data_IF_667841131391
#
_entry.id   IF_667841131391
#
_cell.length_a   1.000
_cell.length_b   1.000
_cell.length_c   1.000
_cell.angle_alpha   90.00
_cell.angle_beta   90.00
_cell.angle_gamma   90.00
#
_symmetry.space_group_name_H-M   'P 1'
#
loop_
_entity.id
_entity.type
_entity.pdbx_description
1 polymer ?
#
# COMPACT_ATOMS: atom_id res chain seq x y z
N UNK A 1 10.40 15.43 -19.06
CA UNK A 1 8.97 15.32 -17.89
C UNK A 1 10.16 14.62 -17.06
N UNK A 2 9.90 15.06 -16.08
CA UNK A 2 10.49 14.55 -14.41
C UNK A 2 9.63 13.23 -14.01
N UNK A 3 9.84 12.32 -14.17
CA UNK A 3 9.35 11.12 -14.43
C UNK A 3 9.45 10.07 -12.98
N UNK A 4 10.43 10.88 -12.43
CA UNK A 4 10.79 10.40 -10.61
C UNK A 4 9.78 11.24 -9.94
N UNK A 5 8.94 12.21 -10.06
CA UNK A 5 7.80 12.74 -9.04
C UNK A 5 6.37 11.42 -9.26
N UNK A 6 6.66 10.86 -10.20
CA UNK A 6 5.78 9.87 -10.00
C UNK A 6 5.45 8.64 -8.90
N UNK A 7 6.85 8.41 -8.94
CA UNK A 7 7.61 7.30 -8.09
C UNK A 7 7.39 7.63 -6.49
N UNK A 8 6.57 6.99 -5.95
CA UNK A 8 5.89 7.09 -4.53
C UNK A 8 7.03 6.25 -3.73
N UNK A 9 7.66 5.47 -3.80
CA UNK A 9 8.71 5.26 -2.83
C UNK A 9 10.11 5.71 -3.17
N UNK A 10 10.74 6.53 -2.50
CA UNK A 10 11.75 7.47 -2.40
C UNK A 10 12.81 6.43 -2.58
N UNK A 11 13.12 5.41 -2.02
CA UNK A 11 14.40 4.19 -2.18
C UNK A 11 14.59 3.82 -3.41
N UNK A 12 13.35 3.56 -4.30
CA UNK A 12 13.42 3.08 -5.62
C UNK A 12 13.34 4.72 -6.85
N UNK A 13 12.60 5.26 -6.49
CA UNK A 13 12.93 6.73 -7.01
C UNK A 13 14.70 6.98 -7.19
N UNK A 14 15.47 6.92 -5.92
CA UNK A 14 16.75 7.25 -5.57
C UNK A 14 17.40 6.46 -6.37
N UNK A 15 16.98 4.91 -6.36
CA UNK A 15 18.19 4.17 -6.99
C UNK A 15 17.89 4.55 -8.32
N UNK A 16 16.81 4.34 -9.22
CA UNK A 16 16.53 4.36 -11.05
C UNK A 16 16.82 5.73 -11.41
N UNK A 17 17.34 6.79 -10.65
CA UNK A 17 17.85 8.05 -10.66
C UNK A 17 19.48 7.65 -10.87
N UNK A 18 20.16 6.63 -10.04
CA UNK A 18 21.55 6.26 -9.13
C UNK A 18 22.25 5.24 -10.51
N UNK A 19 21.28 4.60 -10.95
CA UNK A 19 21.50 3.88 -12.26
C UNK A 19 21.19 4.60 -13.33
N UNK A 20 20.37 5.71 -13.08
CA UNK A 20 20.33 6.04 -14.78
C UNK A 20 19.28 5.93 -15.82
N UNK A 21 18.23 4.67 -14.80
CA UNK A 21 17.34 3.78 -15.76
C UNK A 21 16.77 4.77 -16.89
N UNK A 22 16.97 4.21 -18.52
CA UNK A 22 16.37 4.19 -19.81
C UNK A 22 14.67 3.89 -19.28
N UNK A 23 13.84 4.63 -19.51
CA UNK A 23 12.12 4.41 -19.04
C UNK A 23 11.52 4.21 -20.87
N UNK A 24 10.79 3.32 -21.34
CA UNK A 24 10.30 3.39 -21.98
C UNK A 24 8.92 3.79 -22.31
N UNK A 25 8.21 3.92 -23.08
CA UNK A 25 6.43 5.17 -23.32
C UNK A 25 5.69 4.61 -22.37
N UNK A 26 5.88 3.13 -22.45
CA UNK A 26 4.81 2.35 -21.44
C UNK A 26 4.78 2.55 -19.60
N UNK A 27 6.31 2.41 -19.66
CA UNK A 27 6.94 2.24 -18.01
C UNK A 27 6.44 3.49 -17.68
N UNK A 28 6.50 4.96 -18.58
CA UNK A 28 6.46 5.87 -17.68
C UNK A 28 4.93 6.13 -17.81
N UNK A 29 3.90 5.81 -18.65
CA UNK A 29 2.42 5.84 -18.79
C UNK A 29 2.18 5.06 -17.74
N UNK A 30 2.63 3.91 -17.28
CA UNK A 30 2.41 2.96 -16.16
C UNK A 30 2.61 3.42 -15.48
N UNK A 31 4.11 4.14 -14.78
CA UNK A 31 4.70 4.67 -13.80
C UNK A 31 3.30 5.90 -12.93
N UNK A 32 3.06 7.02 -14.06
CA UNK A 32 2.28 8.13 -13.64
C UNK A 32 0.44 7.71 -13.22
N UNK A 33 0.06 6.26 -13.74
CA UNK A 33 -0.49 5.61 -13.29
C UNK A 33 -0.75 4.92 -11.91
N UNK A 34 0.22 4.49 -11.38
CA UNK A 34 0.60 4.16 -10.27
C UNK A 34 0.83 4.68 -9.55
N UNK A 35 0.96 6.48 -9.57
CA UNK A 35 1.45 6.84 -8.16
C UNK A 35 0.06 7.16 -7.69
N UNK A 36 -0.13 7.15 -6.62
CA UNK A 36 -0.91 7.33 -5.38
C UNK A 36 -0.66 9.62 -4.86
N UNK A 37 0.46 9.43 -4.55
CA UNK A 37 0.45 10.87 -3.75
C UNK A 37 0.33 11.94 -5.58
N UNK A 38 0.43 11.75 -6.30
CA UNK A 38 -0.07 12.57 -8.01
C UNK A 38 -1.22 12.90 -8.21
N UNK A 39 -1.46 14.39 -7.84
CA UNK A 39 -2.73 14.85 -8.16
C UNK A 39 -3.33 14.42 -9.84
N UNK A 40 -4.60 14.21 -9.96
CA UNK A 40 -4.94 13.65 -11.55
C UNK A 40 -4.29 14.41 -12.51
N UNK A 41 -4.77 16.01 -12.21
CA UNK A 41 -4.46 17.01 -13.17
C UNK A 41 -2.84 16.63 -13.82
N UNK A 42 -2.53 16.56 -12.61
CA UNK A 42 -0.63 16.61 -12.87
C UNK A 42 -0.60 15.38 -13.61
N UNK A 43 -1.31 13.73 -13.69
CA UNK A 43 -1.27 13.19 -14.10
C UNK A 43 -1.73 13.23 -15.87
N UNK A 44 -2.81 13.94 -16.24
CA UNK A 44 -2.68 14.28 -17.25
C UNK A 44 -1.99 15.00 -17.62
N UNK A 45 -1.41 16.14 -17.34
CA UNK A 45 -0.49 17.07 -17.81
C UNK A 45 0.60 16.02 -18.39
N UNK A 46 0.97 14.74 -17.49
CA UNK A 46 2.50 13.65 -17.90
C UNK A 46 1.79 13.21 -18.78
N UNK A 47 0.88 12.51 -19.16
CA UNK A 47 0.25 11.72 -19.92
C UNK A 47 0.47 12.82 -21.60
N UNK A 48 0.09 13.74 -21.13
CA UNK A 48 0.03 14.71 -22.69
C UNK A 48 1.34 14.97 -23.14
N UNK A 49 2.57 14.99 -21.92
CA UNK A 49 3.68 15.28 -22.08
C UNK A 49 4.19 14.12 -22.74
N UNK A 50 3.36 13.00 -22.87
CA UNK A 50 4.66 11.45 -23.30
C UNK A 50 3.90 11.85 -24.74
N UNK A 51 2.54 12.26 -25.29
CA UNK A 51 2.15 12.25 -26.57
C UNK A 51 3.00 13.13 -27.42
N UNK A 52 3.34 14.41 -26.40
CA UNK A 52 3.61 15.66 -27.84
C UNK A 52 5.40 15.23 -27.55
N UNK A 53 5.96 14.75 -27.11
CA UNK A 53 7.48 14.44 -26.54
C UNK A 53 8.03 13.80 -26.80
N UNK A 54 7.17 12.28 -26.89
CA UNK A 54 8.16 10.89 -26.90
C UNK A 54 7.36 10.26 -27.89
N UNK A 55 8.09 8.82 -28.59
CA UNK A 55 7.72 8.68 -30.33
C UNK A 55 6.83 7.57 -30.03
N UNK A 56 5.58 7.72 -30.78
CA UNK A 56 4.75 6.16 -30.19
C UNK A 56 5.08 5.37 -30.77
N UNK A 57 4.49 3.94 -29.84
CA UNK A 57 4.97 2.74 -29.63
C UNK A 57 3.39 1.95 -29.59
N UNK A 58 3.57 0.60 -30.26
CA UNK A 58 2.85 -0.37 -29.88
C UNK A 58 2.67 -1.37 -28.63
N UNK A 59 2.36 -2.01 -28.16
CA UNK A 59 2.48 -2.80 -27.07
C UNK A 59 1.66 -4.08 -27.44
N UNK A 60 2.26 -5.43 -27.39
CA UNK A 60 1.37 -6.55 -27.87
C UNK A 60 -0.05 -6.64 -26.59
N UNK A 61 -0.64 -7.57 -26.59
CA UNK A 61 -1.62 -7.98 -26.29
C UNK A 61 -1.36 -9.15 -24.90
N UNK A 62 -1.74 -8.75 -24.07
CA UNK A 62 -1.60 -9.45 -22.99
C UNK A 62 -3.29 -10.08 -22.44
N UNK A 63 -2.31 -11.08 -21.08
CA UNK A 63 -3.55 -11.99 -20.66
C UNK A 63 -5.04 -11.28 -20.03
N UNK A 64 -5.01 -9.61 -19.49
CA UNK A 64 -5.89 -9.07 -19.41
C UNK A 64 -6.24 -7.80 -19.90
N UNK A 65 -5.36 -7.95 -21.24
CA UNK A 65 -5.06 -6.58 -22.08
C UNK A 65 -5.37 -6.65 -23.59
N UNK A 66 -5.90 -6.06 -23.83
CA UNK A 66 -6.06 -6.07 -25.32
C UNK A 66 -5.01 -5.71 -26.41
N UNK A 67 -4.32 -5.83 -26.95
CA UNK A 67 -3.25 -5.05 -28.17
C UNK A 67 -3.34 -3.85 -27.83
N UNK A 68 -2.38 -2.84 -28.01
CA UNK A 68 -2.40 -1.57 -28.05
C UNK A 68 -1.13 -1.11 -29.47
N UNK A 69 -2.18 -0.68 -30.11
CA UNK A 69 -1.81 -0.25 -31.75
C UNK A 69 -1.10 1.32 -31.64
N UNK A 70 -1.18 1.94 -30.36
CA UNK A 70 -0.57 2.97 -30.61
C UNK A 70 -0.92 3.64 -28.95
N UNK A 71 0.32 3.64 -28.16
CA UNK A 71 0.26 4.68 -26.98
C UNK A 71 -0.08 5.59 -27.02
N UNK A 72 -0.46 6.85 -27.85
CA UNK A 72 -0.83 8.25 -28.05
C UNK A 72 -2.14 8.22 -27.80
N UNK A 73 -2.60 7.25 -28.61
CA UNK A 73 -4.16 6.74 -29.26
C UNK A 73 -4.90 6.43 -27.94
N UNK A 74 -4.37 5.10 -27.14
CA UNK A 74 -4.74 4.96 -25.84
C UNK A 74 -4.85 5.83 -25.02
N UNK A 75 -3.52 6.53 -24.76
CA UNK A 75 -3.50 7.91 -23.60
C UNK A 75 -4.30 9.28 -23.88
N UNK A 76 -4.41 9.09 -25.30
CA UNK A 76 -5.64 10.64 -25.44
C UNK A 76 -7.11 9.63 -25.03
N UNK A 77 -7.42 8.63 -25.63
CA UNK A 77 -8.47 8.08 -24.94
C UNK A 77 -8.96 7.73 -23.89
N UNK A 78 -8.14 7.46 -22.99
CA UNK A 78 -8.11 7.23 -21.52
C UNK A 78 -8.29 8.44 -20.66
N UNK A 79 -7.04 9.73 -21.15
CA UNK A 79 -7.34 11.32 -20.50
C UNK A 79 -8.86 11.11 -20.51
N UNK A 80 -9.62 11.59 -22.06
CA UNK A 80 -10.79 11.74 -22.26
C UNK A 80 -11.72 10.78 -21.27
N UNK A 81 -11.67 9.62 -20.70
CA UNK A 81 -12.61 8.74 -20.68
C UNK A 81 -12.67 9.39 -18.90
N UNK A 82 -11.33 9.56 -18.63
CA UNK A 82 -11.38 10.07 -16.90
C UNK A 82 -11.68 11.62 -16.71
N UNK A 83 -11.66 12.25 -17.67
CA UNK A 83 -12.46 13.69 -17.57
C UNK A 83 -14.22 13.80 -17.79
N UNK A 84 -14.55 12.67 -18.68
CA UNK A 84 -15.96 12.02 -18.71
C UNK A 84 -16.21 11.64 -17.77
N UNK A 85 -15.83 11.12 -16.78
CA UNK A 85 -15.94 9.94 -15.40
C UNK A 85 -15.93 11.32 -14.50
N UNK A 86 -15.49 12.60 -14.13
CA UNK A 86 -15.04 13.24 -13.48
C UNK A 86 -16.43 14.45 -13.67
N UNK A 87 -16.70 14.72 -15.01
CA UNK A 87 -18.00 15.28 -15.56
C UNK A 87 -19.03 14.82 -15.23
N UNK A 88 -19.24 13.59 -14.80
CA UNK A 88 -20.24 12.79 -14.42
C UNK A 88 -20.77 12.65 -12.82
N UNK A 89 -19.50 12.53 -12.64
CA UNK A 89 -19.69 12.56 -10.78
C UNK A 89 -19.95 14.41 -10.28
N UNK A 90 -19.60 15.01 -11.00
CA UNK A 90 -19.94 17.28 -10.64
C UNK A 90 -21.19 17.23 -11.05
N UNK A 91 -21.67 16.30 -12.20
CA UNK A 91 -22.96 16.34 -12.77
C UNK A 91 -24.28 16.45 -11.32
N UNK A 92 -25.21 17.59 -11.50
CA UNK A 92 -26.05 17.46 -9.96
C UNK A 92 -27.76 16.20 -10.27
N UNK A 93 -27.34 15.52 -11.53
CA UNK A 93 -28.23 14.56 -11.71
C UNK A 93 -28.31 13.34 -10.81
N UNK A 94 -29.29 12.95 -9.71
CA UNK A 94 -29.71 11.28 -9.89
C UNK A 94 -28.86 10.38 -8.69
N UNK A 95 -28.15 10.88 -8.29
CA UNK A 95 -27.13 10.50 -7.20
C UNK A 95 -27.27 11.03 -6.05
N UNK A 96 -26.53 10.17 -4.74
CA UNK A 96 -26.40 10.97 -3.34
C UNK A 96 -24.78 10.66 -2.99
N UNK A 97 -24.79 11.77 -2.37
CA UNK A 97 -22.88 11.82 -2.30
C UNK A 97 -22.90 11.91 -0.57
N UNK A 98 -21.65 10.26 -0.42
CA UNK A 98 -21.03 9.95 0.95
C UNK A 98 -19.59 10.54 0.78
N UNK A 99 -19.20 10.81 2.32
CA UNK A 99 -17.33 10.73 2.27
C UNK A 99 -17.50 9.76 3.75
N UNK A 100 -16.32 9.32 3.30
CA UNK A 100 -15.31 8.78 3.93
C UNK A 100 -13.63 8.80 4.18
N UNK A 101 -13.31 8.88 5.67
CA UNK A 101 -11.21 9.01 5.75
C UNK A 101 -10.91 7.95 5.73
N UNK A 102 -9.95 7.65 5.41
CA UNK A 102 -8.77 7.04 5.18
C UNK A 102 -8.17 7.67 6.75
N UNK A 103 -8.64 6.47 7.49
CA UNK A 103 -7.72 6.52 9.34
C UNK A 103 -7.37 5.51 9.14
N UNK A 104 -6.38 6.03 10.27
CA UNK A 104 -5.37 4.66 11.02
C UNK A 104 -6.13 4.50 11.98
N UNK A 105 -7.01 2.86 12.17
CA UNK A 105 -7.73 2.57 13.56
C UNK A 105 -6.84 2.97 14.75
N UNK A 106 -7.75 3.55 15.21
CA UNK A 106 -7.56 3.63 16.58
C UNK A 106 -6.42 2.73 17.59
N UNK A 107 -5.85 3.19 18.86
CA UNK A 107 -4.83 2.39 19.47
C UNK A 107 -6.41 1.43 20.14
N UNK A 108 -7.17 0.90 20.14
CA UNK A 108 -7.40 -0.39 20.59
C UNK A 108 -6.66 -1.29 20.88
N UNK A 109 -6.04 -1.81 22.26
CA UNK A 109 -5.54 -2.49 23.00
C UNK A 109 -5.51 -4.19 21.94
N UNK A 110 -4.80 -4.84 21.26
CA UNK A 110 -4.89 -5.95 20.91
C UNK A 110 -5.43 -6.06 19.67
N UNK A 111 -5.69 -4.95 18.77
CA UNK A 111 -6.12 -5.22 17.23
C UNK A 111 -5.17 -4.34 16.24
N UNK A 112 -4.31 -5.23 15.78
CA UNK A 112 -3.77 -4.93 14.53
C UNK A 112 -4.45 -3.46 13.69
N UNK A 113 -4.09 -2.32 14.28
CA UNK A 113 -4.49 -1.50 13.52
C UNK A 113 -4.37 -1.67 12.23
N UNK A 114 -5.87 -1.74 11.65
CA UNK A 114 -6.28 -1.83 10.24
C UNK A 114 -6.56 -0.47 9.93
N UNK A 115 -5.40 0.51 8.50
CA UNK A 115 -5.77 1.39 7.86
C UNK A 115 -7.33 0.61 7.14
N UNK A 116 -8.49 1.87 7.87
CA UNK A 116 -10.19 1.46 6.58
C UNK A 116 -10.44 2.73 6.78
N UNK A 117 -11.83 2.83 5.90
CA UNK A 117 -12.11 3.72 5.47
C UNK A 117 -13.17 3.76 6.04
N UNK A 118 -13.73 4.83 7.03
CA UNK A 118 -14.38 5.28 8.19
C UNK A 118 -15.51 5.92 7.50
N UNK A 119 -16.92 5.32 7.43
CA UNK A 119 -17.80 6.58 6.74
C UNK A 119 -18.84 7.24 7.84
N UNK A 120 -18.63 8.52 7.29
CA UNK A 120 -19.09 9.24 7.70
C UNK A 120 -20.95 9.45 8.35
N UNK A 121 -21.29 8.47 7.43
CA UNK A 121 -22.89 8.19 7.33
C UNK A 121 -23.63 9.26 6.83
N UNK A 122 -23.13 10.65 7.07
CA UNK A 122 -24.51 11.51 6.05
C UNK A 122 -24.33 11.07 5.22
N UNK A 123 -25.85 12.01 4.21
CA UNK A 123 -25.78 11.19 2.55
C UNK A 123 -26.42 12.92 2.32
N UNK A 124 -25.82 13.00 1.37
CA UNK A 124 -25.87 14.33 0.57
C UNK A 124 -26.53 14.81 -0.59
N UNK A 125 -27.56 15.62 -1.42
CA UNK A 125 -27.83 15.47 -2.47
C UNK A 125 -27.14 15.69 -3.81
N UNK A 126 -25.96 16.54 -3.11
CA UNK A 126 -24.82 17.11 -4.07
C UNK A 126 -23.66 17.39 -3.22
N UNK A 127 -22.81 17.63 -4.62
CA UNK A 127 -21.26 17.64 -3.86
C UNK A 127 -20.65 18.43 -3.13
N UNK A 128 -21.47 19.54 -3.23
CA UNK A 128 -21.22 20.47 -2.83
C UNK A 128 -21.25 21.14 -1.57
N UNK A 129 -22.64 20.49 -0.86
CA UNK A 129 -23.32 20.54 0.26
C UNK A 129 -22.42 19.63 0.85
N UNK A 130 -21.77 18.29 0.75
CA UNK A 130 -21.11 17.28 0.81
C UNK A 130 -19.47 17.96 1.41
N UNK A 131 -19.20 19.20 0.69
CA UNK A 131 -18.00 19.57 0.92
C UNK A 131 -18.20 20.65 1.50
N UNK A 132 -19.05 21.30 1.73
CA UNK A 132 -19.82 22.53 2.80
C UNK A 132 -19.85 21.68 4.32
N UNK A 133 -20.64 20.88 4.19
CA UNK A 133 -20.51 19.91 5.61
C UNK A 133 -18.63 19.37 6.01
N UNK A 134 -18.45 18.95 5.53
CA UNK A 134 -16.97 18.65 5.61
C UNK A 134 -15.99 19.80 5.97
N UNK A 135 -16.30 20.84 5.21
CA UNK A 135 -15.50 22.08 5.93
C UNK A 135 -16.24 22.83 7.20
N UNK A 136 -17.27 22.67 7.26
CA UNK A 136 -17.58 22.82 8.56
C UNK A 136 -16.98 22.42 9.89
N UNK A 137 -17.23 20.91 9.74
CA UNK A 137 -17.41 19.87 11.19
C UNK A 137 -15.90 19.61 11.25
N UNK A 138 -15.08 19.21 9.95
CA UNK A 138 -13.32 19.16 9.86
C UNK A 138 -12.49 20.03 9.91
N UNK A 139 -12.51 21.29 10.21
CA UNK A 139 -11.66 22.51 9.58
C UNK A 139 -10.32 22.20 9.75
N UNK A 140 -9.75 21.07 10.89
CA UNK A 140 -8.29 21.03 11.42
C UNK A 140 -8.01 19.34 11.75
N UNK A 141 -9.07 18.61 11.14
CA UNK A 141 -8.20 17.37 11.29
C UNK A 141 -7.39 16.73 9.61
N UNK A 142 -6.31 16.16 10.85
CA UNK A 142 -5.25 15.41 9.78
C UNK A 142 -5.99 14.55 9.05
N UNK A 143 -6.41 14.33 7.72
CA UNK A 143 -6.45 13.01 7.79
C UNK A 143 -5.61 12.53 5.95
N UNK A 144 -5.18 11.52 6.26
CA UNK A 144 -3.95 10.75 4.82
C UNK A 144 -4.84 11.64 3.72
N UNK A 145 -5.84 10.35 3.50
CA UNK A 145 -7.04 10.58 2.48
C UNK A 145 -8.28 10.86 2.85
N UNK A 146 -8.83 11.33 1.57
CA UNK A 146 -10.51 11.55 1.50
C UNK A 146 -11.06 10.67 0.45
N UNK A 147 -12.31 10.06 0.83
CA UNK A 147 -13.04 9.02 -0.39
C UNK A 147 -14.10 10.21 -0.42
N UNK A 148 -14.84 10.71 -1.70
CA UNK A 148 -16.20 10.79 -2.17
C UNK A 148 -16.79 9.67 -2.71
N UNK A 149 -18.10 9.41 -2.32
CA UNK A 149 -18.81 8.15 -3.18
C UNK A 149 -19.81 9.18 -3.74
N UNK A 150 -20.02 9.24 -4.95
CA UNK A 150 -21.33 9.21 -5.72
C UNK A 150 -22.04 8.07 -5.87
N UNK A 151 -23.16 7.57 -5.63
CA UNK A 151 -24.06 6.22 -5.17
C UNK A 151 -25.30 6.75 -6.11
N UNK A 152 -25.41 5.92 -7.16
CA UNK A 152 -26.95 6.41 -8.47
C UNK A 152 -27.63 5.66 -7.56
N UNK A 153 -29.21 5.86 -7.86
CA UNK A 153 -30.81 5.20 -7.68
C UNK A 153 -30.51 3.99 -8.49
N UNK A 154 -30.46 2.94 -8.08
CA UNK A 154 -30.94 1.37 -8.71
C UNK A 154 -32.00 1.35 -9.12
N UNK A 155 -32.54 1.39 -10.28
CA UNK A 155 -33.62 0.90 -10.82
C UNK A 155 -34.07 -0.64 -10.51
N UNK A 156 -35.08 -0.95 -10.71
CA UNK A 156 -35.98 -2.40 -10.22
C UNK A 156 -35.50 -3.45 -10.94
N UNK A 157 -34.60 -3.25 -12.24
CA UNK A 157 -33.79 -4.10 -13.24
C UNK A 157 -32.54 -4.03 -13.24
N UNK A 158 -31.47 -2.65 -12.31
CA UNK A 158 -30.60 -3.07 -12.21
C UNK A 158 -30.10 -3.96 -11.56
N UNK A 159 -28.94 -4.68 -11.66
CA UNK A 159 -28.27 -6.04 -11.75
C UNK A 159 -26.98 -5.70 -10.34
N UNK A 160 -27.03 -4.18 -10.52
CA UNK A 160 -25.63 -4.14 -9.78
C UNK A 160 -25.54 -2.69 -9.11
N UNK A 161 -24.89 -2.32 -7.98
CA UNK A 161 -25.16 -0.82 -7.40
C UNK A 161 -24.13 0.32 -8.95
N UNK A 162 -24.34 1.32 -8.82
CA UNK A 162 -24.00 2.07 -10.01
C UNK A 162 -23.03 2.88 -8.95
N UNK A 163 -21.91 3.19 -9.36
CA UNK A 163 -21.11 4.29 -8.21
C UNK A 163 -19.92 4.69 -9.00
N UNK A 164 -19.69 6.04 -8.36
CA UNK A 164 -18.33 7.08 -8.66
C UNK A 164 -17.56 7.33 -7.63
N UNK A 165 -16.33 6.98 -7.55
CA UNK A 165 -15.86 6.83 -6.13
C UNK A 165 -14.56 8.30 -6.55
N UNK A 166 -14.51 9.51 -5.94
CA UNK A 166 -12.82 10.28 -6.08
C UNK A 166 -12.44 10.12 -4.55
N UNK A 167 -10.98 9.86 -4.91
CA UNK A 167 -9.90 9.83 -3.77
C UNK A 167 -9.17 10.99 -4.08
N UNK A 168 -9.31 12.09 -2.58
CA UNK A 168 -8.53 13.48 -2.80
C UNK A 168 -7.48 13.11 -1.55
N UNK A 169 -6.12 13.92 -1.40
CA UNK A 169 -5.97 14.43 -0.40
C UNK A 169 -6.68 15.27 0.61
N UNK A 170 -5.82 15.98 1.49
CA UNK A 170 -6.54 16.73 2.79
C UNK A 170 -6.55 18.13 1.65
N UNK A 171 -5.82 18.97 0.96
CA UNK A 171 -5.99 20.04 -0.40
C UNK A 171 -6.96 19.83 -1.11
N UNK A 172 -8.09 18.91 -0.77
CA UNK A 172 -9.58 18.50 -1.98
C UNK A 172 -8.47 18.35 -3.00
N UNK A 173 -7.50 18.08 -3.45
CA UNK A 173 -6.90 17.92 -4.87
C UNK A 173 -7.18 16.44 -5.08
N UNK A 174 -7.61 16.07 -6.49
CA UNK A 174 -8.10 14.63 -6.96
C UNK A 174 -7.09 13.91 -7.38
N UNK A 175 -6.75 12.63 -6.46
CA UNK A 175 -5.66 11.75 -6.73
C UNK A 175 -6.32 10.41 -7.79
N UNK A 176 -7.10 9.92 -7.84
CA UNK A 176 -7.87 9.55 -8.63
C UNK A 176 -9.18 9.03 -8.65
N UNK A 177 -10.05 8.92 -9.67
CA UNK A 177 -11.46 8.32 -9.80
C UNK A 177 -11.54 6.82 -10.09
N UNK A 178 -12.65 5.64 -9.80
CA UNK A 178 -13.10 5.16 -9.41
C UNK A 178 -14.55 5.06 -10.23
N UNK A 179 -14.85 3.67 -10.43
CA UNK A 179 -16.31 3.90 -11.14
C UNK A 179 -16.69 2.56 -10.93
N UNK A 180 -17.90 1.91 -11.04
CA UNK A 180 -18.62 0.95 -10.62
C UNK A 180 -20.11 0.55 -11.20
N UNK A 181 -19.83 -0.21 -12.35
CA UNK A 181 -20.89 -0.32 -13.44
C UNK A 181 -21.42 1.15 -13.87
N UNK A 182 -20.50 2.12 -14.00
CA UNK A 182 -20.82 3.14 -14.58
C UNK A 182 -20.76 2.99 -16.13
N UNK A 183 -19.29 2.29 -16.73
CA UNK A 183 -19.11 2.14 -18.19
C UNK A 183 -19.51 1.24 -18.83
N UNK A 184 -19.45 1.09 -20.46
CA UNK A 184 -19.58 0.20 -20.82
C UNK A 184 -19.00 -0.90 -21.36
N UNK A 185 -18.75 -1.83 -21.68
CA UNK A 185 -17.71 -2.76 -22.00
C UNK A 185 -16.52 -2.28 -22.74
N UNK A 186 -16.64 -1.66 -23.60
CA UNK A 186 -15.40 -0.90 -24.35
C UNK A 186 -14.82 0.27 -23.36
N UNK A 187 -15.32 0.87 -22.31
CA UNK A 187 -14.84 2.12 -21.62
C UNK A 187 -14.27 1.21 -20.63
N UNK A 188 -15.11 -0.01 -20.45
CA UNK A 188 -14.09 -1.05 -18.92
C UNK A 188 -13.41 -1.61 -19.84
N UNK A 189 -12.83 -1.97 -20.25
CA UNK A 189 -11.82 -2.54 -21.15
C UNK A 189 -10.53 -1.35 -21.32
N UNK A 190 -11.09 -0.45 -21.92
CA UNK A 190 -10.03 0.98 -21.68
C UNK A 190 -9.85 1.45 -20.54
N UNK A 191 -10.34 1.82 -19.27
CA UNK A 191 -10.16 2.03 -18.43
C UNK A 191 -9.35 0.97 -17.58
N UNK A 192 -9.46 -0.52 -17.94
CA UNK A 192 -8.56 -1.57 -16.92
C UNK A 192 -7.43 -1.93 -17.85
N UNK A 193 -7.19 -1.48 -18.90
CA UNK A 193 -5.74 -1.40 -19.79
C UNK A 193 -4.28 -1.68 -18.71
N UNK A 194 -4.38 0.07 -18.10
CA UNK A 194 -2.91 -0.27 -17.48
C UNK A 194 -3.48 -1.00 -16.11
N UNK A 195 -4.27 -1.77 -15.84
CA UNK A 195 -4.25 -3.04 -15.06
C UNK A 195 -4.11 -4.33 -15.26
N UNK A 196 -4.08 -4.36 -16.82
CA UNK A 196 -3.45 -5.95 -17.19
C UNK A 196 -1.60 -5.25 -17.52
N UNK A 197 -1.24 -4.54 -17.27
CA UNK A 197 0.00 -4.24 -17.39
C UNK A 197 1.22 -4.59 -16.11
N UNK A 198 2.41 -4.94 -17.06
CA UNK A 198 3.19 -5.86 -16.01
C UNK A 198 4.73 -5.14 -15.96
N UNK A 199 5.46 -4.89 -15.34
CA UNK A 199 6.93 -4.11 -15.72
C UNK A 199 8.00 -4.71 -14.56
N UNK A 200 9.15 -4.92 -15.12
CA UNK A 200 10.13 -5.24 -14.16
C UNK A 200 10.92 -4.21 -13.56
N UNK A 201 10.50 -3.22 -12.94
CA UNK A 201 11.74 -2.17 -12.64
C UNK A 201 12.28 -2.90 -11.60
N UNK A 202 13.93 -2.25 -11.91
CA UNK A 202 14.53 -2.47 -10.74
C UNK A 202 14.69 -1.71 -9.03
N UNK A 203 14.83 -3.13 -8.50
CA UNK A 203 14.95 -2.05 -6.98
C UNK A 203 16.07 -1.96 -6.11
N UNK A 204 16.26 -1.43 -5.23
CA UNK A 204 17.34 -1.26 -4.56
C UNK A 204 17.10 -2.23 -3.32
N UNK A 205 16.66 -3.06 -2.95
CA UNK A 205 16.18 -4.08 -1.86
C UNK A 205 17.05 -5.67 -1.80
N UNK A 206 17.42 -5.48 -0.62
CA UNK A 206 17.63 -7.27 -0.44
C UNK A 206 16.97 -8.36 0.49
N UNK A 207 17.11 -9.32 0.51
CA UNK A 207 16.43 -9.90 1.03
C UNK A 207 16.87 -10.00 2.80
N UNK A 208 16.01 -9.46 3.24
CA UNK A 208 16.63 -9.88 4.72
C UNK A 208 16.26 -7.41 5.23
N UNK A 209 16.06 -7.11 4.22
CA UNK A 209 15.86 -6.23 4.60
C UNK A 209 14.43 -5.51 5.28
N UNK A 210 14.68 -5.12 6.61
CA UNK A 210 13.38 -4.50 6.88
C UNK A 210 12.83 -3.25 6.05
N UNK A 211 12.02 -3.38 5.80
CA UNK A 211 11.45 -2.53 4.73
C UNK A 211 9.53 -2.13 5.18
N UNK A 212 8.86 -0.98 4.81
CA UNK A 212 7.75 -0.92 5.25
C UNK A 212 6.59 -0.76 3.74
N UNK A 213 5.25 -0.99 3.37
CA UNK A 213 4.79 -0.44 2.41
C UNK A 213 4.07 0.71 2.71
N UNK A 214 4.23 1.92 1.92
CA UNK A 214 4.26 2.79 2.22
C UNK A 214 2.40 3.98 1.85
N UNK A 215 2.25 2.76 1.07
CA UNK A 215 0.72 2.93 0.67
C UNK A 215 -0.27 1.70 1.07
N UNK A 216 -0.02 0.89 1.80
CA UNK A 216 -0.88 -0.47 2.29
C UNK A 216 -0.82 -0.50 3.81
N UNK A 217 0.44 -0.30 4.59
CA UNK A 217 0.86 -0.27 6.04
C UNK A 217 2.28 0.04 6.41
N UNK A 218 2.15 0.92 7.39
CA UNK A 218 3.76 1.24 7.53
C UNK A 218 4.11 0.60 8.90
N UNK A 219 3.63 -0.63 8.82
CA UNK A 219 3.95 -1.74 9.41
C UNK A 219 5.14 -2.38 9.19
N UNK A 220 6.47 -2.24 10.08
CA UNK A 220 7.51 -3.18 9.49
C UNK A 220 7.42 -4.55 8.80
N UNK A 221 8.26 -5.26 8.26
CA UNK A 221 8.58 -6.06 7.59
C UNK A 221 9.43 -7.01 7.17
N UNK A 222 10.37 -7.81 7.33
CA UNK A 222 11.47 -8.28 6.63
C UNK A 222 11.04 -9.18 5.36
N UNK A 223 11.87 -8.57 4.50
CA UNK A 223 11.55 -8.75 2.88
C UNK A 223 12.39 -10.34 2.56
N UNK A 224 11.44 -11.15 1.79
CA UNK A 224 12.11 -12.34 2.12
C UNK A 224 12.53 -12.15 0.38
N UNK A 225 11.64 -11.65 -0.88
CA UNK A 225 12.05 -11.71 -2.14
C UNK A 225 10.91 -11.12 -2.82
N UNK A 226 11.03 -10.40 -3.82
CA UNK A 226 10.44 -9.81 -4.82
C UNK A 226 10.37 -10.74 -6.25
N UNK A 227 9.05 -10.78 -6.61
CA UNK A 227 8.59 -11.26 -8.23
C UNK A 227 8.90 -11.11 -8.95
N UNK A 228 10.01 -10.01 -9.62
CA UNK A 228 10.53 -9.55 -10.28
C UNK A 228 12.24 -10.04 -10.75
N UNK A 229 12.77 -10.56 -9.18
CA UNK A 229 13.96 -11.20 -9.50
C UNK A 229 14.48 -12.25 -10.32
N UNK A 230 15.13 -12.56 -10.79
CA UNK A 230 15.68 -13.33 -11.70
C UNK A 230 16.69 -14.73 -10.71
N UNK A 231 17.12 -15.31 -11.33
CA UNK A 231 17.97 -16.36 -10.88
C UNK A 231 19.10 -15.66 -10.36
N UNK A 232 19.81 -15.21 -11.06
CA UNK A 232 20.77 -14.18 -10.45
C UNK A 232 21.09 -13.63 -9.71
N UNK A 233 19.27 -12.69 -9.19
CA UNK A 233 19.62 -11.51 -8.13
C UNK A 233 18.99 -12.33 -6.73
N UNK A 234 18.54 -13.94 -7.44
CA UNK A 234 18.07 -14.70 -6.25
C UNK A 234 19.14 -14.86 -5.51
N UNK A 235 20.17 -15.70 -6.09
CA UNK A 235 21.44 -16.21 -5.76
C UNK A 235 22.37 -15.03 -4.83
N UNK A 236 22.24 -13.43 -5.49
CA UNK A 236 23.12 -12.47 -4.55
C UNK A 236 22.44 -12.43 -3.36
N UNK A 237 20.72 -12.62 -3.51
CA UNK A 237 20.24 -12.56 -2.33
C UNK A 237 19.98 -14.02 -1.53
N UNK A 238 21.24 -14.31 -1.43
CA UNK A 238 21.58 -15.35 -0.74
C UNK A 238 20.92 -16.73 -0.82
N UNK A 239 19.81 -17.36 -1.77
CA UNK A 239 19.39 -18.21 -2.09
C UNK A 239 20.07 -19.53 -2.55
N UNK A 240 19.87 -20.93 -2.52
CA UNK A 240 20.60 -21.49 -3.52
C UNK A 240 20.41 -21.82 -4.65
N UNK A 241 21.32 -22.63 -5.48
CA UNK A 241 20.97 -22.61 -6.65
C UNK A 241 20.35 -24.20 -7.18
N UNK A 242 20.24 -24.87 -5.71
CA UNK A 242 18.73 -26.45 -5.60
C UNK A 242 18.07 -25.51 -5.49
N UNK A 243 17.44 -24.72 -4.90
CA UNK A 243 16.11 -24.39 -4.56
C UNK A 243 14.75 -24.18 -5.25
N UNK A 244 14.12 -24.43 -5.64
CA UNK A 244 13.16 -24.97 -6.47
C UNK A 244 12.64 -23.49 -7.00
N UNK A 245 12.59 -22.02 -6.22
CA UNK A 245 12.22 -20.93 -6.71
C UNK A 245 13.74 -20.31 -7.70
N UNK A 246 14.91 -20.63 -7.36
CA UNK A 246 15.77 -20.01 -8.43
C UNK A 246 15.57 -20.57 -9.47
N UNK A 247 15.72 -22.08 -9.56
CA UNK A 247 15.71 -22.72 -10.66
C UNK A 247 14.64 -22.71 -11.42
N UNK A 248 13.52 -21.86 -10.80
CA UNK A 248 11.95 -21.42 -11.95
C UNK A 248 12.35 -19.95 -12.21
N UNK A 249 12.90 -18.99 -11.64
CA UNK A 249 12.58 -17.64 -11.44
C UNK A 249 13.15 -17.10 -12.80
N UNK A 250 13.81 -17.13 -13.35
CA UNK A 250 14.42 -16.50 -15.10
C UNK A 250 12.69 -17.02 -15.72
N UNK A 251 12.63 -18.48 -15.94
CA UNK A 251 11.14 -18.48 -16.62
C UNK A 251 9.63 -17.88 -16.13
N UNK A 252 9.98 -17.96 -14.77
CA UNK A 252 8.50 -17.10 -13.77
C UNK A 252 8.61 -15.33 -14.29
N UNK A 253 9.22 -15.03 -14.24
CA UNK A 253 9.66 -13.34 -14.93
C UNK A 253 9.72 -13.42 -16.61
N UNK A 254 10.12 -14.61 -17.22
CA UNK A 254 9.81 -14.77 -18.61
C UNK A 254 8.22 -14.57 -19.27
N UNK A 255 7.50 -15.68 -17.79
CA UNK A 255 6.09 -15.62 -18.10
C UNK A 255 5.39 -14.29 -18.09
N UNK A 256 5.47 -13.58 -16.48
CA UNK A 256 5.00 -12.35 -16.20
C UNK A 256 5.67 -11.21 -17.34
N UNK A 257 6.54 -11.39 -18.03
CA UNK A 257 6.87 -10.15 -18.99
C UNK A 257 6.16 -10.35 -20.36
N UNK A 258 5.45 -11.82 -20.43
CA UNK A 258 4.34 -11.85 -21.44
C UNK A 258 2.63 -11.59 -21.35
N UNK A 259 2.63 -11.64 -19.98
CA UNK A 259 1.30 -12.47 -19.07
C UNK A 259 0.97 -12.29 -17.74
N UNK A 260 2.00 -11.06 -17.15
CA UNK A 260 1.73 -10.40 -15.94
C UNK A 260 0.77 -9.47 -16.23
N UNK A 261 0.26 -9.21 -14.90
CA UNK A 261 -0.46 -7.71 -14.43
C UNK A 261 -0.09 -7.18 -13.82
N UNK A 262 -1.17 -6.39 -13.19
CA UNK A 262 -0.73 -5.08 -12.05
C UNK A 262 -0.70 -6.44 -10.45
N UNK A 263 -1.31 -7.10 -10.55
CA UNK A 263 -1.52 -8.46 -9.39
C UNK A 263 -0.42 -8.84 -9.82
N UNK A 264 0.66 -9.20 -10.40
CA UNK A 264 1.68 -9.85 -10.22
C UNK A 264 2.68 -8.93 -10.12
N UNK A 265 2.61 -7.85 -9.44
CA UNK A 265 3.37 -6.92 -9.06
C UNK A 265 3.61 -7.30 -7.89
N UNK A 266 4.11 -8.37 -7.04
CA UNK A 266 4.36 -9.14 -5.27
C UNK A 266 5.63 -8.69 -5.40
N UNK A 267 5.62 -9.43 -4.06
CA UNK A 267 6.81 -9.02 -2.94
C UNK A 267 6.45 -10.35 -2.09
N UNK A 268 6.93 -10.83 -1.48
CA UNK A 268 6.88 -11.66 -0.24
C UNK A 268 7.60 -11.25 0.91
N UNK A 269 7.15 -11.46 2.19
CA UNK A 269 7.83 -10.79 3.00
C UNK A 269 7.22 -11.36 4.43
N UNK A 270 8.24 -11.21 6.01
CA UNK A 270 7.69 -11.84 6.87
C UNK A 270 7.22 -10.60 8.33
N UNK A 271 6.57 -10.78 8.81
CA UNK A 271 6.11 -9.51 9.74
C UNK A 271 5.55 -10.02 11.03
N UNK A 272 5.52 -9.21 12.14
CA UNK A 272 4.27 -9.69 13.23
C UNK A 272 3.59 -9.21 13.53
N UNK A 273 2.65 -10.52 13.50
CA UNK A 273 1.11 -10.04 13.47
C UNK A 273 1.17 -10.26 15.36
N UNK A 274 -0.31 -10.39 15.73
CA UNK A 274 -0.93 -10.18 17.03
C UNK A 274 -2.39 -11.04 17.36
N UNK A 275 -2.57 -11.91 17.84
CA UNK A 275 -4.07 -13.07 18.21
C UNK A 275 -4.78 -11.89 18.81
N UNK A 276 -5.53 -12.69 19.33
CA UNK A 276 -6.56 -11.96 19.90
C UNK A 276 -6.55 -12.04 21.59
N UNK A 277 -5.41 -12.56 21.64
CA UNK A 277 -4.95 -13.07 23.09
C UNK A 277 -3.66 -12.01 23.56
N UNK A 278 -3.30 -11.16 23.11
CA UNK A 278 -1.92 -10.88 22.12
C UNK A 278 -1.08 -11.56 22.65
N UNK A 279 -0.91 -12.32 21.95
CA UNK A 279 0.37 -13.62 21.47
C UNK A 279 0.77 -13.01 20.26
N UNK A 280 2.25 -12.94 20.38
CA UNK A 280 2.91 -12.85 18.96
C UNK A 280 3.41 -13.50 17.76
N UNK A 281 3.27 -13.25 17.11
CA UNK A 281 3.78 -14.57 15.93
C UNK A 281 4.32 -14.23 14.60
N UNK A 282 5.16 -14.48 13.89
CA UNK A 282 5.78 -14.34 12.85
C UNK A 282 4.79 -14.85 11.86
N UNK A 283 4.28 -13.86 10.64
CA UNK A 283 3.34 -14.59 9.66
C UNK A 283 4.31 -14.27 8.38
N UNK A 284 4.25 -15.22 7.47
CA UNK A 284 4.82 -15.13 5.50
C UNK A 284 4.10 -15.07 5.10
N UNK A 285 4.20 -14.00 4.27
CA UNK A 285 3.01 -13.37 3.34
C UNK A 285 3.19 -12.99 1.91
N UNK A 286 2.33 -13.54 0.76
CA UNK A 286 2.49 -12.49 -0.29
C UNK A 286 1.81 -11.18 -0.59
N UNK A 287 2.26 -9.93 -0.45
CA UNK A 287 1.58 -8.46 -0.52
C UNK A 287 2.03 -8.23 -1.71
N UNK A 288 1.08 -6.92 -2.01
CA UNK A 288 0.81 -6.28 -3.59
C UNK A 288 1.46 -5.75 -3.41
N UNK A 289 2.32 -5.41 -4.29
CA UNK A 289 3.15 -3.68 -5.20
C UNK A 289 4.35 -3.41 -4.55
N UNK A 290 5.77 -4.27 -5.13
CA UNK A 290 6.58 -3.95 -4.58
C UNK A 290 7.17 -2.02 -5.15
N UNK A 291 6.39 -1.21 -5.43
CA UNK A 291 7.10 -0.02 -5.77
C UNK A 291 6.63 0.80 -4.88
N UNK A 292 5.74 0.51 -3.73
CA UNK A 292 5.88 1.47 -2.82
C UNK A 292 6.52 0.88 -1.53
N UNK A 293 7.53 0.46 -1.67
CA UNK A 293 8.46 -0.26 -0.94
C UNK A 293 9.38 0.90 -0.26
N UNK A 294 9.66 0.75 1.35
CA UNK A 294 10.61 1.79 1.52
C UNK A 294 11.40 1.00 2.89
N UNK A 295 13.02 1.65 2.57
CA UNK A 295 13.40 1.58 4.26
C UNK A 295 12.80 1.71 5.44
N UNK A 296 12.83 1.04 6.36
CA UNK A 296 11.79 1.15 7.27
C UNK A 296 13.16 2.17 8.56
N UNK A 297 13.17 3.40 9.01
CA UNK A 297 14.23 4.02 9.00
C UNK A 297 13.88 4.52 10.83
N UNK A 298 12.99 3.73 11.57
CA UNK A 298 12.34 4.09 13.01
C UNK A 298 13.20 2.86 13.66
N UNK A 299 13.73 3.08 15.03
CA UNK A 299 13.79 2.00 16.34
C UNK A 299 12.84 1.16 16.04
N UNK A 300 13.02 -0.29 16.02
CA UNK A 300 12.00 -1.24 16.22
C UNK A 300 12.19 -1.44 18.06
N UNK A 301 10.74 -1.74 18.48
CA UNK A 301 10.40 -1.54 19.46
C UNK A 301 9.08 -2.53 19.91
N UNK A 302 9.18 -2.86 21.10
CA UNK A 302 8.77 -3.59 21.75
C UNK A 302 8.57 -5.47 21.05
N UNK A 303 8.00 -5.61 20.44
CA UNK A 303 7.79 -7.25 19.86
C UNK A 303 8.31 -6.85 18.59
N UNK A 304 8.57 -5.89 17.81
CA UNK A 304 8.94 -5.39 16.84
C UNK A 304 10.35 -5.70 16.61
N UNK A 305 11.31 -5.44 17.76
CA UNK A 305 12.65 -6.26 17.99
C UNK A 305 12.93 -7.39 17.48
N UNK A 306 12.08 -8.30 17.30
CA UNK A 306 12.21 -9.88 16.98
C UNK A 306 12.79 -9.49 15.28
N UNK A 307 12.06 -8.98 14.57
CA UNK A 307 12.17 -8.21 13.01
C UNK A 307 14.14 -8.51 12.68
N UNK A 308 13.83 -7.94 13.56
CA UNK A 308 15.70 -7.70 13.27
C UNK A 308 16.55 -8.93 13.56
N UNK A 309 16.32 -9.84 14.48
CA UNK A 309 16.81 -11.21 14.20
C UNK A 309 16.44 -11.98 12.86
N UNK A 310 15.52 -11.88 12.74
CA UNK A 310 14.94 -12.67 11.46
C UNK A 310 15.50 -12.09 10.38
N UNK A 311 15.71 -10.74 10.00
CA UNK A 311 16.33 -9.58 8.85
C UNK A 311 17.96 -10.49 9.12
N UNK A 312 18.52 -10.67 10.12
CA UNK A 312 20.17 -11.18 10.73
C UNK A 312 20.14 -13.06 10.02
N UNK A 313 18.60 -13.59 10.05
CA UNK A 313 18.89 -14.97 9.97
C UNK A 313 18.94 -15.16 8.03
N UNK A 314 18.51 -14.00 7.56
CA UNK A 314 18.31 -13.99 6.14
C UNK A 314 18.80 -13.22 5.28
N UNK A 315 19.34 -13.12 5.83
CA UNK A 315 21.08 -12.07 5.63
C UNK A 315 21.61 -12.66 3.77
N UNK A 316 21.71 -11.98 2.72
CA UNK A 316 22.37 -12.56 1.91
C UNK A 316 23.57 -13.32 2.03
N UNK A 317 24.75 -12.59 3.31
CA UNK A 317 25.83 -13.13 3.43
C UNK A 317 25.45 -14.48 4.15
N UNK A 318 25.50 -15.29 4.18
CA UNK A 318 25.15 -16.70 4.74
C UNK A 318 26.27 -17.06 5.93
N UNK A 319 27.33 -16.20 6.35
CA UNK A 319 28.21 -16.36 7.06
C UNK A 319 27.91 -15.08 8.24
N UNK A 320 27.11 -14.28 7.80
CA UNK A 320 26.45 -13.62 8.90
C UNK A 320 24.85 -13.47 9.65
N UNK A 321 24.86 -14.72 8.88
CA UNK A 321 23.73 -15.27 9.78
C UNK A 321 23.48 -16.10 10.86
N UNK A 322 22.78 -15.77 11.41
CA UNK A 322 22.67 -16.03 13.14
C UNK A 322 21.96 -17.14 12.85
N UNK A 323 22.40 -18.18 14.18
CA UNK A 323 21.72 -19.72 14.23
C UNK A 323 20.20 -19.53 13.99
N UNK A 324 19.56 -21.08 13.56
CA UNK A 324 18.03 -20.94 14.28
C UNK A 324 17.64 -20.95 15.13
N UNK A 325 18.82 -21.39 16.42
CA UNK A 325 18.55 -21.46 17.67
C UNK A 325 18.45 -20.31 18.42
N UNK A 326 19.72 -19.08 18.08
CA UNK A 326 19.73 -17.56 18.78
C UNK A 326 18.34 -16.59 17.66
N UNK A 327 17.81 -17.32 16.95
CA UNK A 327 16.71 -16.99 16.15
C UNK A 327 15.60 -17.45 17.46
N UNK A 328 15.14 -18.51 17.37
CA UNK A 328 14.24 -18.95 18.02
C UNK A 328 13.77 -18.32 19.10
N UNK A 329 15.38 -18.37 20.11
CA UNK A 329 15.37 -17.83 21.01
C UNK A 329 15.13 -16.63 21.50
N UNK A 330 15.68 -15.32 20.52
CA UNK A 330 15.65 -14.06 20.48
C UNK A 330 14.05 -13.69 19.74
N UNK A 331 13.95 -14.31 19.28
CA UNK A 331 11.86 -14.02 19.02
C UNK A 331 10.87 -14.48 20.57
N UNK A 332 11.27 -15.94 20.88
CA UNK A 332 10.63 -15.82 21.88
C UNK A 332 10.70 -14.58 23.07
N UNK A 333 11.90 -14.16 23.58
CA UNK A 333 12.63 -13.24 24.36
C UNK A 333 11.65 -12.56 24.54
N UNK A 334 11.35 -11.43 23.66
CA UNK A 334 11.26 -10.55 23.05
C UNK A 334 9.56 -9.93 22.68
N UNK A 335 9.08 -11.56 22.53
CA UNK A 335 7.54 -11.82 22.41
C UNK A 335 7.01 -11.65 24.27
N UNK A 336 7.81 -12.28 24.57
CA UNK A 336 7.83 -12.25 26.36
C UNK A 336 7.78 -10.94 26.83
N UNK A 337 9.00 -10.69 26.82
CA UNK A 337 8.83 -9.28 27.23
C UNK A 337 7.88 -8.61 27.05
N UNK A 338 7.61 -8.46 25.65
CA UNK A 338 6.46 -7.52 25.58
C UNK A 338 4.83 -7.85 26.07
N UNK A 339 4.42 -9.09 25.99
CA UNK A 339 3.39 -9.56 26.29
C UNK A 339 3.39 -9.48 28.26
N UNK A 340 4.48 -9.52 28.91
CA UNK A 340 4.36 -9.20 30.08
C UNK A 340 4.89 -7.80 30.70
N UNK A 341 5.11 -6.70 29.25
CA UNK A 341 4.88 -4.99 29.79
C UNK A 341 3.42 -4.68 29.71
N UNK A 342 2.61 -5.38 28.30
CA UNK A 342 1.59 -5.10 27.80
C UNK A 342 0.52 -5.46 29.55
N UNK A 343 0.72 -7.03 29.72
CA UNK A 343 0.20 -7.29 30.71
C UNK A 343 0.65 -6.75 32.48
N UNK A 344 1.64 -6.25 32.56
CA UNK A 344 1.35 -5.20 33.79
C UNK A 344 0.79 -4.11 33.32
N UNK A 345 0.95 -3.39 32.01
CA UNK A 345 -0.22 -2.27 31.88
C UNK A 345 -1.05 -2.38 32.39
N UNK A 346 -1.91 -3.51 31.60
CA UNK A 346 -3.37 -3.29 31.90
C UNK A 346 -3.65 -3.83 33.44
N UNK A 347 -2.79 -4.42 34.02
CA UNK A 347 -2.53 -4.55 35.49
C UNK A 347 -2.78 -3.47 36.48
N UNK A 348 -1.62 -2.49 36.43
CA UNK A 348 -1.80 -1.41 36.48
C UNK A 348 -2.91 -0.13 36.56
N UNK A 349 -3.82 -0.45 34.99
CA UNK A 349 -5.01 0.37 34.90
C UNK A 349 -5.84 -0.37 35.58
N UNK A 350 -6.20 -1.39 35.44
CA UNK A 350 -8.15 -1.79 36.00
C UNK A 350 -8.52 -2.44 36.68
N UNK A 351 -6.83 -2.57 38.08
CA UNK A 351 -7.06 -2.96 39.10
C UNK A 351 -6.88 -2.03 40.06
N UNK A 352 -7.63 -2.13 41.15
CA UNK A 352 -7.24 -0.96 42.64
C UNK A 352 -6.12 -1.76 43.22
N UNK A 353 -5.24 -0.33 43.78
CA UNK A 353 -4.29 -1.08 44.77
C UNK A 353 -4.73 -1.75 45.93
N UNK A 354 -5.60 -2.32 46.54
CA UNK A 354 -6.13 -3.43 47.32
C UNK A 354 -6.15 -4.90 46.85
N UNK A 355 -6.24 -4.78 45.31
CA UNK A 355 -6.61 -6.01 44.39
C UNK A 355 -5.24 -6.48 44.01
N UNK A 356 -4.15 -5.34 44.28
CA UNK A 356 -3.13 -5.51 43.76
C UNK A 356 -2.20 -6.45 44.83
N UNK A 357 -1.93 -5.45 45.87
CA UNK A 357 -1.50 -6.09 47.23
C UNK A 357 -1.69 -7.47 47.40
N UNK A 358 -3.58 -8.25 47.35
CA UNK A 358 -3.40 -9.54 47.89
C UNK A 358 -3.00 -10.46 47.09
N UNK A 359 -2.92 -10.01 45.23
CA UNK A 359 -2.00 -11.11 44.81
C UNK A 359 -0.82 -10.99 44.89
N UNK A 360 0.10 -10.14 46.06
CA UNK A 360 1.34 -9.66 45.94
C UNK A 360 2.24 -8.76 45.22
N UNK A 361 1.40 -8.20 44.49
CA UNK A 361 2.21 -7.24 43.55
C UNK A 361 2.55 -6.38 44.33
N UNK A 362 3.85 -5.51 43.66
CA UNK A 362 4.29 -4.11 44.43
C UNK A 362 3.67 -3.17 43.96
N UNK A 363 2.92 -2.39 44.84
CA UNK A 363 2.15 -0.93 44.64
C UNK A 363 2.91 -0.05 44.99
N UNK A 364 3.50 0.60 44.39
CA UNK A 364 4.25 1.95 44.43
C UNK A 364 3.09 2.99 45.10
N UNK A 365 2.88 3.27 46.60
CA UNK A 365 2.07 4.08 46.99
C UNK A 365 2.48 5.74 46.19
N UNK A 366 1.75 6.55 45.78
CA UNK A 366 1.62 7.73 45.09
C UNK A 366 2.13 8.28 46.39
N UNK A 367 3.50 9.38 45.98
CA UNK A 367 4.31 10.09 47.02
C UNK A 367 3.03 11.28 47.45
N UNK A 368 2.75 11.39 48.89
CA UNK A 368 2.05 12.22 48.99
C UNK A 368 2.88 13.38 49.36
N UNK A 369 2.57 15.06 49.00
CA UNK A 369 3.04 15.82 49.42
C UNK A 369 4.27 16.52 48.72
N UNK A 370 4.28 17.45 47.46
CA UNK A 370 4.83 18.47 47.47
C UNK A 370 4.10 19.75 47.60
N UNK A 371 4.12 20.52 48.78
CA UNK A 371 3.11 21.67 48.53
C UNK A 371 3.44 22.86 47.81
N UNK A 372 2.16 23.57 47.09
CA UNK A 372 1.85 24.47 46.20
C UNK A 372 2.69 25.56 46.27
#
# INVERSE_FOLDING_TARGET
MDIYQFIDSKDIRNYLLEIKYEFTVPEVAFLIYMSRGAALNKKFDAWQEIIDTMPDCSMGERLNMEEIPSFHRFLTEYIALLKNLLKLFYNSEKGIYTYAFYEKEGNWSGSVGKFGWVEEGNLFSDFQTAISHLKKNYPEESFEKLRFTKQYFSGAEDESEKKLILEMNHDLEILSVDEQDVLNDSQEDLFMTFEGMWFSFPTPFRRGDILINRVISEKPFVLNDIHTWGSKEMLENGYSEEDGVVKKADRTVERLMKKGDTSDMNYSGSYIGEDVRNGFYIFSEIFWNYLYLERYAQPLKGEQRALAALASSLSPDRKKRISEELLCDTVHYYFMEEQCRRNWKFIEQEYISEGKKLVGLQVSEPKENEPC
#
